data_IF_995271936495
#
_entry.id   IF_995271936495
#
_cell.length_a   1.000
_cell.length_b   1.000
_cell.length_c   1.000
_cell.angle_alpha   90.00
_cell.angle_beta   90.00
_cell.angle_gamma   90.00
#
_symmetry.space_group_name_H-M   'P 1'
#
loop_
_entity.id
_entity.type
_entity.pdbx_description
1 polymer ?
#
# COMPACT_ATOMS: atom_id res chain seq x y z
N UNK A 1 -4.55 9.35 9.50
CA UNK A 1 -3.15 8.85 8.40
C UNK A 1 -2.84 7.45 8.39
N UNK A 2 -2.99 6.03 8.19
CA UNK A 2 -2.88 5.21 8.49
C UNK A 2 -1.55 4.37 7.33
N UNK A 3 -0.89 3.77 7.87
CA UNK A 3 0.42 2.79 7.55
C UNK A 3 0.00 1.39 7.27
N UNK A 4 0.39 0.72 6.45
CA UNK A 4 0.28 -0.36 5.18
C UNK A 4 1.74 -0.69 5.06
N UNK A 5 1.81 -2.30 5.46
CA UNK A 5 3.15 -2.67 5.21
C UNK A 5 3.14 -4.01 4.77
N UNK A 6 3.10 -4.34 3.22
CA UNK A 6 3.55 -5.75 3.20
C UNK A 6 4.33 -6.49 3.53
N UNK A 7 5.63 -6.20 3.40
CA UNK A 7 6.88 -6.84 3.41
C UNK A 7 7.78 -7.66 1.82
N UNK A 8 8.15 -8.75 2.50
CA UNK A 8 8.87 -9.72 1.37
C UNK A 8 7.54 -10.73 0.63
N UNK A 9 7.30 -10.66 -0.24
CA UNK A 9 6.42 -11.52 -1.23
C UNK A 9 5.58 -10.66 -1.85
N UNK A 10 4.30 -11.33 -2.65
CA UNK A 10 3.51 -10.79 -3.14
C UNK A 10 1.99 -10.40 -2.26
N UNK A 11 2.11 -8.84 -1.65
CA UNK A 11 1.30 -8.34 -0.93
C UNK A 11 0.11 -8.04 -1.72
N UNK A 12 -1.16 -8.02 -0.71
CA UNK A 12 -2.04 -7.17 -1.77
C UNK A 12 -2.86 -6.12 -0.26
N UNK A 13 -2.20 -4.90 -0.35
CA UNK A 13 -2.45 -4.23 0.24
C UNK A 13 -3.42 -3.14 -0.03
N UNK A 14 -4.67 -2.85 0.85
CA UNK A 14 -5.86 -1.72 0.38
C UNK A 14 -5.94 -0.50 1.71
N UNK A 15 -5.55 0.61 1.77
CA UNK A 15 -6.09 1.84 2.43
C UNK A 15 -7.17 1.74 2.82
N UNK A 16 -7.98 2.45 1.73
CA UNK A 16 -9.72 2.58 2.42
C UNK A 16 -9.91 3.81 2.45
N UNK A 17 -10.73 4.38 2.23
CA UNK A 17 -10.77 5.86 2.59
C UNK A 17 -9.76 6.70 3.76
N UNK A 18 -9.36 8.04 3.20
CA UNK A 18 -8.15 8.35 3.88
C UNK A 18 -7.18 8.81 3.32
N UNK A 19 -6.24 9.20 4.17
CA UNK A 19 -4.97 9.39 3.89
C UNK A 19 -3.29 8.04 3.76
N UNK A 20 -3.59 7.64 3.27
CA UNK A 20 -2.68 6.04 3.54
C UNK A 20 -1.82 6.36 2.74
N UNK A 21 -0.61 5.39 3.77
CA UNK A 21 0.80 5.43 3.32
C UNK A 21 0.82 3.79 2.86
N UNK A 22 1.04 3.37 2.06
CA UNK A 22 1.05 1.50 1.50
C UNK A 22 2.49 1.07 1.22
N UNK A 23 3.34 0.36 2.16
CA UNK A 23 4.63 0.12 1.65
C UNK A 23 3.90 -1.45 1.13
N UNK A 24 4.58 -1.92 -0.11
CA UNK A 24 4.59 -2.83 -0.36
C UNK A 24 6.17 -3.49 0.19
N UNK A 25 6.96 -3.45 -0.24
CA UNK A 25 8.24 -3.90 0.29
C UNK A 25 8.78 -4.65 -0.64
N UNK A 26 9.47 -6.14 -0.76
CA UNK A 26 10.30 -6.67 -1.68
C UNK A 26 9.35 -7.51 -2.43
N UNK A 27 8.77 -7.49 -3.61
CA UNK A 27 8.39 -8.64 -4.37
C UNK A 27 7.08 -7.79 -5.12
N UNK A 28 6.49 -8.26 -5.92
CA UNK A 28 5.50 -8.06 -6.59
C UNK A 28 3.97 -7.75 -5.88
N UNK A 29 3.88 -6.63 -5.09
CA UNK A 29 2.97 -6.35 -4.52
C UNK A 29 1.71 -5.39 -5.44
N UNK A 30 0.34 -5.48 -5.01
CA UNK A 30 -0.54 -4.79 -5.27
C UNK A 30 -1.06 -3.81 -4.10
N UNK A 31 -1.20 -2.57 -4.41
CA UNK A 31 -1.73 -1.51 -3.73
C UNK A 31 -2.76 -0.63 -4.33
N UNK A 32 -3.65 -0.61 -3.49
CA UNK A 32 -5.06 0.41 -3.98
C UNK A 32 -5.01 1.06 -2.70
N UNK A 33 -5.11 2.20 -2.51
CA UNK A 33 -5.03 3.87 -2.09
C UNK A 33 -6.53 3.79 -1.47
N UNK A 34 -7.56 3.67 -2.55
CA UNK A 34 -8.54 3.89 -2.22
C UNK A 34 -9.01 5.29 -2.45
N UNK A 35 -9.68 6.09 -1.36
CA UNK A 35 -10.14 7.12 -1.71
C UNK A 35 -9.46 8.18 -0.59
N UNK A 36 -8.85 9.10 -1.42
CA UNK A 36 -7.96 9.97 -0.43
C UNK A 36 -6.87 10.56 -1.33
N UNK A 37 -5.72 11.29 -0.67
CA UNK A 37 -4.67 11.54 -1.35
C UNK A 37 -3.47 10.39 -0.34
N UNK A 38 -3.13 9.07 -0.92
CA UNK A 38 -2.45 8.36 -0.92
C UNK A 38 -1.51 7.88 -1.14
N UNK A 39 -0.52 7.34 -0.72
CA UNK A 39 1.28 7.03 -1.01
C UNK A 39 1.66 5.86 -1.26
N UNK A 40 1.59 5.37 -1.96
CA UNK A 40 2.12 4.23 -2.30
C UNK A 40 3.60 4.09 -2.64
N UNK A 41 4.56 2.81 -1.98
CA UNK A 41 5.81 2.94 -2.35
C UNK A 41 5.92 1.52 -2.42
N UNK A 42 7.40 0.97 -2.92
CA UNK A 42 7.58 -0.38 -3.39
C UNK A 42 6.50 -0.99 -4.24
N UNK A 43 5.84 -0.80 -4.61
CA UNK A 43 4.29 -1.44 -5.07
C UNK A 43 4.11 -1.86 -6.84
N UNK A 44 4.68 -2.44 -7.66
CA UNK A 44 4.77 -2.47 -8.74
C UNK A 44 3.91 -2.29 -9.61
#
# INVERSE_FOLDING_TARGET
PDELRGGPGRDDLLGGPGKDRLVGGGGRDRCRGGRGADTAQSCP
#
